data_IF_232552384950
#
_entry.id   IF_232552384950
#
_cell.length_a   1.000
_cell.length_b   1.000
_cell.length_c   1.000
_cell.angle_alpha   90.00
_cell.angle_beta   90.00
_cell.angle_gamma   90.00
#
_symmetry.space_group_name_H-M   'P 1'
#
loop_
_entity.id
_entity.type
_entity.pdbx_description
1 polymer ?
#
# COMPACT_ATOMS: atom_id res chain seq x y z
N UNK A 1 14.56 7.81 -25.13
CA UNK A 1 14.94 8.05 -23.49
C UNK A 1 15.20 6.93 -22.80
N UNK A 2 16.03 6.64 -22.05
CA UNK A 2 16.49 5.31 -21.85
C UNK A 2 15.42 5.51 -20.29
N UNK A 3 14.73 4.40 -19.48
CA UNK A 3 14.29 4.70 -18.68
C UNK A 3 15.20 4.88 -17.01
N UNK A 4 15.41 6.34 -16.20
CA UNK A 4 16.50 5.94 -15.31
C UNK A 4 15.65 5.34 -13.99
N UNK A 5 16.38 5.03 -13.41
CA UNK A 5 15.73 4.34 -11.95
C UNK A 5 14.82 5.35 -11.14
N UNK A 6 13.47 5.57 -10.82
CA UNK A 6 13.29 6.46 -9.65
C UNK A 6 13.96 6.38 -8.39
N UNK A 7 14.35 5.27 -8.00
CA UNK A 7 14.87 5.24 -6.60
C UNK A 7 16.48 5.67 -6.45
N UNK A 8 16.83 5.41 -7.58
CA UNK A 8 18.60 5.40 -7.47
C UNK A 8 19.32 5.97 -9.23
N UNK A 9 18.32 6.82 -9.95
CA UNK A 9 18.39 7.32 -10.69
C UNK A 9 19.92 6.82 -11.99
N UNK A 10 20.09 5.49 -11.89
CA UNK A 10 21.16 4.49 -12.50
C UNK A 10 20.06 4.43 -13.79
N UNK A 11 20.77 4.15 -15.33
CA UNK A 11 20.59 3.16 -16.37
C UNK A 11 19.91 1.96 -16.20
N UNK A 12 18.87 1.38 -15.28
CA UNK A 12 17.80 0.71 -15.35
C UNK A 12 16.16 0.71 -15.13
N UNK A 13 15.92 -0.36 -15.44
CA UNK A 13 14.42 0.16 -14.57
C UNK A 13 14.14 -0.03 -13.24
N UNK A 14 12.94 0.61 -12.76
CA UNK A 14 13.10 0.99 -11.42
C UNK A 14 13.46 0.13 -10.30
N UNK A 15 12.38 -1.35 -11.02
CA UNK A 15 12.27 -2.35 -10.04
C UNK A 15 13.34 -3.93 -10.17
N UNK A 16 14.48 -3.42 -11.00
CA UNK A 16 15.45 -4.35 -11.80
C UNK A 16 16.43 -4.53 -10.84
N UNK A 17 16.73 -5.52 -10.14
CA UNK A 17 17.74 -6.31 -9.49
C UNK A 17 19.21 -5.84 -9.46
N UNK A 18 19.29 -4.75 -10.68
CA UNK A 18 20.43 -4.15 -10.29
C UNK A 18 20.33 -2.66 -9.57
N UNK A 19 19.06 -2.58 -9.20
CA UNK A 19 19.22 -0.86 -8.63
C UNK A 19 19.46 -1.50 -7.11
N UNK A 20 20.29 -0.78 -6.44
CA UNK A 20 20.93 -1.17 -5.20
C UNK A 20 19.90 -0.80 -4.13
N UNK A 21 19.05 0.27 -4.09
CA UNK A 21 17.75 0.50 -3.16
C UNK A 21 16.99 -0.59 -3.27
N UNK A 22 16.33 -1.38 -5.03
CA UNK A 22 15.98 -2.42 -4.52
C UNK A 22 16.55 -3.78 -3.90
N UNK A 23 17.59 -3.99 -4.00
CA UNK A 23 18.18 -4.97 -4.11
C UNK A 23 18.47 -4.83 -2.68
N UNK A 24 18.88 -3.84 -1.41
CA UNK A 24 18.97 -3.40 0.09
C UNK A 24 17.32 -3.81 0.11
N UNK A 25 16.46 -2.74 -0.32
CA UNK A 25 14.74 -3.55 0.71
C UNK A 25 14.83 -4.80 0.43
N UNK A 26 15.17 -5.61 -0.64
CA UNK A 26 14.27 -6.85 -0.39
C UNK A 26 15.36 -7.44 0.61
N UNK A 27 16.38 -7.58 0.82
CA UNK A 27 17.11 -8.56 1.58
C UNK A 27 16.59 -8.04 3.25
N UNK A 28 16.36 -7.02 3.14
CA UNK A 28 16.12 -6.13 4.77
C UNK A 28 14.63 -7.23 4.97
N UNK A 29 13.40 -6.64 3.48
CA UNK A 29 12.22 -7.74 3.83
C UNK A 29 12.60 -8.85 4.03
N UNK A 30 13.27 -9.87 3.16
CA UNK A 30 13.63 -11.15 3.55
C UNK A 30 14.46 -11.42 4.99
N UNK A 31 15.06 -10.48 5.30
CA UNK A 31 15.58 -10.58 6.53
C UNK A 31 14.59 -10.84 7.80
N UNK A 32 13.49 -9.44 8.30
CA UNK A 32 12.68 -9.44 8.64
C UNK A 32 11.53 -10.87 8.43
N UNK A 33 11.30 -11.25 7.38
CA UNK A 33 10.19 -12.12 6.98
C UNK A 33 10.87 -13.71 7.90
N UNK A 34 12.09 -13.92 7.22
CA UNK A 34 12.93 -14.79 8.13
C UNK A 34 13.31 -14.67 9.58
N UNK A 35 13.34 -13.24 10.18
CA UNK A 35 13.45 -13.28 11.77
C UNK A 35 12.55 -13.51 12.79
N UNK A 36 10.85 -13.51 11.81
CA UNK A 36 9.63 -13.48 12.05
C UNK A 36 9.31 -14.94 12.22
N UNK A 37 9.99 -15.66 11.72
CA UNK A 37 9.79 -17.55 11.65
C UNK A 37 11.32 -18.24 12.37
N UNK A 38 11.92 -17.50 13.10
CA UNK A 38 13.15 -18.25 13.98
C UNK A 38 12.85 -17.64 15.63
N UNK A 39 11.07 -18.50 16.00
CA UNK A 39 11.63 -18.54 17.20
C UNK A 39 11.96 -20.09 17.69
N UNK A 40 12.80 -20.80 17.03
CA UNK A 40 13.94 -22.12 17.14
C UNK A 40 15.26 -21.13 17.70
N UNK A 41 15.05 -21.09 19.22
CA UNK A 41 16.75 -20.88 19.72
C UNK A 41 17.79 -21.82 18.52
N UNK A 42 18.62 -20.82 18.76
CA UNK A 42 19.96 -21.42 18.78
C UNK A 42 20.75 -20.68 19.32
N UNK A 43 21.57 -20.90 20.77
CA UNK A 43 22.25 -20.31 21.09
C UNK A 43 23.62 -20.53 20.46
N UNK A 44 24.37 -19.45 20.10
CA UNK A 44 25.79 -19.25 19.41
C UNK A 44 26.95 -20.32 20.36
N UNK A 45 27.13 -21.65 19.69
CA UNK A 45 28.16 -22.18 20.24
C UNK A 45 28.90 -22.83 19.03
N UNK A 46 29.79 -22.02 18.59
CA UNK A 46 30.70 -23.28 17.32
C UNK A 46 30.40 -24.08 16.48
N UNK A 47 30.06 -23.70 15.09
CA UNK A 47 29.39 -24.42 13.99
C UNK A 47 31.01 -24.82 13.18
N UNK A 48 31.60 -26.04 14.06
CA UNK A 48 32.32 -26.61 13.02
C UNK A 48 31.01 -26.89 11.65
N UNK A 49 31.96 -26.52 10.56
CA UNK A 49 31.32 -27.06 9.05
C UNK A 49 30.96 -28.47 8.48
N UNK A 50 30.29 -29.08 9.16
CA UNK A 50 29.94 -30.54 8.11
C UNK A 50 29.24 -30.83 7.58
N UNK A 51 29.82 -31.05 5.84
CA UNK A 51 29.01 -31.14 4.61
C UNK A 51 27.83 -32.34 4.64
N UNK A 52 28.21 -33.41 5.37
CA UNK A 52 27.91 -34.69 5.33
C UNK A 52 26.24 -34.56 6.27
N UNK A 53 26.13 -33.33 6.97
CA UNK A 53 24.65 -33.76 7.70
C UNK A 53 23.49 -32.13 7.42
N UNK A 54 23.22 -32.17 6.47
CA UNK A 54 22.16 -31.59 5.48
C UNK A 54 20.81 -32.57 5.73
N UNK A 55 19.70 -31.49 6.40
CA UNK A 55 18.55 -32.14 6.86
C UNK A 55 17.93 -31.85 5.34
N UNK A 56 17.08 -33.16 5.24
CA UNK A 56 16.58 -33.45 4.04
C UNK A 56 15.59 -32.16 3.83
N UNK A 57 15.41 -31.28 2.85
CA UNK A 57 14.95 -30.41 2.17
C UNK A 57 13.64 -30.20 2.29
N UNK A 58 13.28 -29.96 3.26
CA UNK A 58 11.65 -29.80 3.84
C UNK A 58 10.59 -29.41 2.76
N UNK A 59 9.32 -30.17 2.37
CA UNK A 59 8.71 -29.97 1.28
C UNK A 59 7.77 -28.66 1.55
N UNK A 60 8.25 -27.65 0.83
CA UNK A 60 8.28 -26.22 0.65
C UNK A 60 6.51 -26.04 1.25
N UNK A 61 6.88 -25.80 2.41
CA UNK A 61 5.75 -25.24 3.45
C UNK A 61 4.90 -23.65 1.97
N UNK A 62 4.12 -24.50 1.96
CA UNK A 62 2.45 -23.37 1.30
C UNK A 62 2.13 -22.59 2.19
N UNK A 63 3.20 -21.59 2.28
CA UNK A 63 3.21 -20.14 3.20
C UNK A 63 1.76 -19.70 2.94
N UNK A 64 0.79 -19.67 3.31
CA UNK A 64 -0.31 -19.40 3.01
C UNK A 64 -1.30 -17.74 2.85
N UNK A 65 -0.50 -17.64 1.76
CA UNK A 65 -0.67 -16.58 0.73
C UNK A 65 -2.59 -15.97 1.17
N UNK A 66 -3.30 -17.08 0.95
CA UNK A 66 -4.50 -16.66 1.45
C UNK A 66 -4.71 -15.55 2.93
N UNK A 67 -3.98 -15.36 3.45
CA UNK A 67 -3.98 -14.69 4.97
C UNK A 67 -3.48 -13.15 4.44
N UNK A 68 -2.67 -12.98 3.54
CA UNK A 68 -2.50 -11.74 3.35
C UNK A 68 -2.81 -10.91 2.03
N UNK A 69 -3.59 -11.91 1.29
CA UNK A 69 -4.53 -11.47 0.26
C UNK A 69 -6.24 -11.01 0.77
N UNK A 70 -6.35 -11.42 1.60
CA UNK A 70 -7.97 -11.09 2.16
C UNK A 70 -7.63 -9.88 3.21
N UNK A 71 -6.60 -9.38 3.53
CA UNK A 71 -6.25 -8.37 4.37
C UNK A 71 -6.54 -6.84 3.26
N UNK A 72 -5.61 -7.14 2.05
CA UNK A 72 -5.82 -6.22 0.76
C UNK A 72 -6.78 -6.37 0.15
N UNK A 73 -7.62 -7.26 -0.03
CA UNK A 73 -9.13 -7.06 -0.43
C UNK A 73 -9.64 -6.42 0.99
N UNK A 74 -9.83 -6.53 2.14
CA UNK A 74 -10.66 -5.47 2.74
C UNK A 74 -10.60 -4.20 2.76
N UNK A 75 -9.15 -4.40 2.53
CA UNK A 75 -8.37 -2.61 2.63
C UNK A 75 -9.12 -2.08 0.95
N UNK A 76 -9.20 -2.64 -0.76
CA UNK A 76 -9.44 -2.89 -1.61
C UNK A 76 -11.04 -2.10 -1.16
N UNK A 77 -12.37 -2.85 -0.83
CA UNK A 77 -13.65 -3.10 -0.44
C UNK A 77 -14.07 -1.72 0.51
N UNK A 78 -13.00 -1.43 1.94
CA UNK A 78 -13.14 -0.06 2.68
C UNK A 78 -12.97 1.21 1.56
N UNK A 79 -12.14 1.20 0.51
CA UNK A 79 -11.67 2.14 0.13
C UNK A 79 -12.54 2.74 -0.79
N UNK A 80 -13.29 1.34 -1.76
CA UNK A 80 -14.24 1.65 -2.61
C UNK A 80 -15.59 2.55 -2.19
N UNK A 81 -15.60 2.01 -0.72
CA UNK A 81 -17.33 2.16 0.00
C UNK A 81 -16.75 3.43 0.61
N UNK A 82 -15.47 4.15 1.03
CA UNK A 82 -15.12 5.42 1.06
C UNK A 82 -15.01 6.53 0.44
N UNK A 83 -15.10 5.90 -0.98
CA UNK A 83 -14.91 6.81 -2.15
C UNK A 83 -16.28 7.54 -2.25
N UNK A 84 -17.51 6.00 -2.31
CA UNK A 84 -19.03 6.36 -2.53
C UNK A 84 -19.75 7.26 -1.37
N UNK A 85 -19.01 7.05 -0.22
CA UNK A 85 -19.52 8.05 0.39
C UNK A 85 -18.98 9.75 0.60
N UNK A 86 -17.79 9.48 0.29
CA UNK A 86 -17.35 10.97 -0.18
C UNK A 86 -18.18 11.48 -1.59
N UNK A 87 -18.18 10.96 -2.48
CA UNK A 87 -19.55 11.46 -3.79
C UNK A 87 -20.41 11.79 -3.15
N UNK A 88 -21.24 11.17 -2.44
CA UNK A 88 -22.61 11.10 -1.72
C UNK A 88 -22.34 12.23 -0.90
N UNK A 89 -21.46 12.77 -0.44
CA UNK A 89 -21.13 14.16 0.40
C UNK A 89 -21.02 14.95 -0.52
N UNK A 90 -20.31 14.94 -1.87
CA UNK A 90 -20.13 16.22 -2.41
C UNK A 90 -21.13 16.62 -3.51
N UNK A 91 -21.66 15.30 -3.78
CA UNK A 91 -23.67 15.70 -4.27
C UNK A 91 -24.13 16.51 -3.13
N UNK A 92 -24.27 16.29 -1.72
CA UNK A 92 -25.00 17.25 -1.08
C UNK A 92 -24.57 17.93 -0.81
N UNK A 93 -23.36 18.56 -0.93
CA UNK A 93 -22.71 19.77 -0.74
C UNK A 93 -23.02 20.92 -2.08
N UNK A 94 -23.28 20.30 -3.43
CA UNK A 94 -23.14 20.89 -4.55
C UNK A 94 -24.83 21.44 -4.48
N UNK A 95 -26.10 20.09 -4.32
CA UNK A 95 -27.39 20.75 -3.99
C UNK A 95 -27.47 21.73 -3.35
N UNK A 96 -26.78 21.58 -1.70
CA UNK A 96 -26.71 22.96 -0.66
C UNK A 96 -26.30 23.92 -1.37
N UNK A 97 -25.62 24.23 -1.76
CA UNK A 97 -24.77 25.33 -2.76
C UNK A 97 -25.59 25.85 -3.47
N UNK A 98 -26.17 25.40 -4.66
CA UNK A 98 -27.50 25.71 -5.39
C UNK A 98 -28.73 26.57 -4.74
N UNK A 99 -29.03 25.91 -3.49
CA UNK A 99 -29.69 26.43 -2.84
C UNK A 99 -29.60 27.57 -2.45
N UNK A 100 -28.14 28.16 -2.15
CA UNK A 100 -27.77 29.20 -1.43
C UNK A 100 -27.42 30.22 -2.53
N UNK A 101 -27.29 30.32 -3.64
CA UNK A 101 -27.26 30.85 -4.81
C UNK A 101 -28.73 31.33 -5.37
N UNK A 102 -29.52 30.27 -5.29
CA UNK A 102 -31.37 30.74 -5.42
C UNK A 102 -31.26 31.69 -4.68
N UNK A 103 -31.14 31.32 -3.41
CA UNK A 103 -31.38 32.27 -1.70
C UNK A 103 -31.23 34.09 -1.74
N UNK A 104 -29.75 33.65 -2.25
CA UNK A 104 -29.30 35.10 -2.89
C UNK A 104 -29.48 35.97 -3.93
N UNK A 105 -30.34 35.32 -4.92
CA UNK A 105 -30.77 35.65 -6.10
C UNK A 105 -32.31 36.43 -5.86
N UNK A 106 -32.92 35.34 -5.09
CA UNK A 106 -34.00 35.90 -4.64
C UNK A 106 -34.09 36.72 -3.36
N UNK A 107 -33.18 36.78 -3.13
CA UNK A 107 -32.93 38.35 -1.77
C UNK A 107 -32.95 39.61 -2.52
N UNK A 108 -31.86 39.53 -3.32
CA UNK A 108 -31.37 40.28 -4.29
C UNK A 108 -32.72 40.62 -5.07
N UNK A 109 -33.42 40.29 -5.66
CA UNK A 109 -34.77 40.65 -6.65
C UNK A 109 -35.82 41.27 -5.89
N UNK A 110 -35.81 40.75 -4.49
CA UNK A 110 -36.79 41.23 -3.33
C UNK A 110 -36.69 42.13 -2.72
N UNK A 111 -35.19 42.72 -2.57
CA UNK A 111 -34.49 44.13 -2.31
C UNK A 111 -34.90 44.93 -3.11
N UNK A 112 -34.97 45.16 -4.32
CA UNK A 112 -35.16 45.52 -5.92
C UNK A 112 -36.42 45.61 -5.57
N UNK A 113 -37.35 45.55 -5.11
CA UNK A 113 -38.81 45.68 -5.50
C UNK A 113 -39.51 46.75 -4.55
N UNK A 114 -38.62 46.69 -3.31
CA UNK A 114 -39.58 47.22 -1.94
C UNK A 114 -38.44 48.71 -2.14
N UNK A 115 -37.44 48.94 -3.51
CA UNK A 115 -37.01 50.07 -3.74
C UNK A 115 -37.74 51.30 -4.56
#
# INVERSE_FOLDING_TARGET
MQPKCVHCAGNHYSNAVKCPIVKQYRAELTKKLLSVNCTATTEINNLLYNPANFPPLHPSQKVSIAGTNNMLRTKLDELVNNMSKMNEALDKIVAKNEKVEQFMHDKIRSDKIIA
#
